data_IF_846820447727
#
_entry.id   IF_846820447727
#
_cell.length_a   1.000
_cell.length_b   1.000
_cell.length_c   1.000
_cell.angle_alpha   90.00
_cell.angle_beta   90.00
_cell.angle_gamma   90.00
#
_symmetry.space_group_name_H-M   'P 1'
#
loop_
_entity.id
_entity.type
_entity.pdbx_description
1 polymer ?
#
# COMPACT_ATOMS: atom_id res chain seq x y z
N UNK A 1 -18.54 4.18 0.16
CA UNK A 1 -19.19 2.93 0.77
C UNK A 1 -19.71 2.62 1.80
N UNK A 2 -21.06 1.89 2.06
CA UNK A 2 -21.08 1.85 3.01
C UNK A 2 -21.22 2.09 4.63
N UNK A 3 -21.61 2.68 5.57
CA UNK A 3 -20.94 2.57 6.87
C UNK A 3 -20.38 1.60 7.66
N UNK A 4 -20.92 0.61 7.27
CA UNK A 4 -20.58 -0.66 8.59
C UNK A 4 -19.20 -0.88 7.56
N UNK A 5 -19.19 -0.81 6.55
CA UNK A 5 -17.69 -0.99 5.50
C UNK A 5 -16.60 -0.07 6.82
N UNK A 6 -16.97 0.90 6.44
CA UNK A 6 -16.05 1.80 6.89
C UNK A 6 -15.82 1.51 8.07
N UNK A 7 -16.55 0.97 9.07
CA UNK A 7 -16.28 1.20 10.53
C UNK A 7 -15.65 -0.82 10.35
N UNK A 8 -15.99 -1.61 10.00
CA UNK A 8 -15.19 -2.52 9.53
C UNK A 8 -13.76 -2.77 9.37
N UNK A 9 -13.33 -1.35 8.08
CA UNK A 9 -11.75 -1.21 7.55
C UNK A 9 -11.08 -0.57 8.72
N UNK A 10 -11.45 0.11 9.38
CA UNK A 10 -11.57 1.22 10.74
C UNK A 10 -11.08 0.33 11.87
N UNK A 11 -11.94 -0.86 12.33
CA UNK A 11 -12.21 -1.71 13.05
C UNK A 11 -10.96 -2.80 12.76
N UNK A 12 -10.40 -3.40 11.50
CA UNK A 12 -9.64 -4.45 11.08
C UNK A 12 -8.28 -3.16 11.55
N UNK A 13 -8.27 -1.85 10.98
CA UNK A 13 -6.88 -1.18 11.06
C UNK A 13 -6.49 -1.20 12.39
N UNK A 14 -7.35 -0.61 13.35
CA UNK A 14 -7.27 -0.78 14.90
C UNK A 14 -6.60 -2.19 15.21
N UNK A 15 -7.30 -3.67 15.04
CA UNK A 15 -6.96 -4.51 15.45
C UNK A 15 -5.67 -5.69 14.81
N UNK A 16 -5.63 -5.03 13.76
CA UNK A 16 -4.00 -5.38 13.16
C UNK A 16 -3.05 -4.96 12.90
N UNK A 17 -3.26 -3.06 12.55
CA UNK A 17 -1.89 -2.59 12.42
C UNK A 17 -1.82 -1.59 13.62
N UNK A 18 -2.44 -1.74 14.61
CA UNK A 18 -2.36 -0.75 15.77
C UNK A 18 -2.95 0.45 15.36
N UNK A 19 -3.80 0.84 14.26
CA UNK A 19 -3.85 2.44 13.88
C UNK A 19 -5.32 3.25 14.15
N UNK A 20 -5.62 3.84 15.05
CA UNK A 20 -6.85 4.17 15.20
C UNK A 20 -7.54 5.13 14.08
N UNK A 21 -7.89 4.55 12.99
CA UNK A 21 -8.49 5.39 12.07
C UNK A 21 -10.06 5.62 12.09
N UNK A 22 -10.70 6.75 12.22
CA UNK A 22 -12.22 7.67 12.04
C UNK A 22 -12.96 6.93 11.02
N UNK A 23 -14.21 6.62 10.90
CA UNK A 23 -14.96 6.54 9.27
C UNK A 23 -14.92 7.61 8.65
N UNK A 24 -14.56 8.52 9.11
CA UNK A 24 -14.46 9.92 8.17
C UNK A 24 -13.08 9.67 7.52
N UNK A 25 -12.01 9.06 7.72
CA UNK A 25 -11.08 8.74 6.81
C UNK A 25 -10.64 7.84 6.27
N UNK A 26 -11.71 6.95 5.97
CA UNK A 26 -11.72 5.37 4.90
C UNK A 26 -12.42 5.74 3.91
N UNK A 27 -12.07 5.62 2.97
CA UNK A 27 -12.68 5.61 1.10
C UNK A 27 -12.77 4.21 0.83
N UNK A 28 -13.62 3.69 0.28
CA UNK A 28 -13.82 2.21 0.04
C UNK A 28 -14.09 2.61 -1.77
N UNK A 29 -13.00 1.98 -2.82
CA UNK A 29 -12.80 1.96 -3.63
C UNK A 29 -12.85 0.73 -4.74
N UNK A 30 -13.14 0.71 -5.97
CA UNK A 30 -13.30 -0.45 -6.94
C UNK A 30 -11.41 -1.47 -6.76
N UNK A 31 -11.48 -1.77 -5.99
CA UNK A 31 -9.77 -2.38 -5.46
C UNK A 31 -8.97 -1.13 -5.12
N UNK A 32 -7.92 -1.90 -4.74
CA UNK A 32 -6.30 -1.19 -4.79
C UNK A 32 -5.89 -0.06 -6.14
N UNK A 33 -6.30 -0.59 -7.11
CA UNK A 33 -5.85 0.05 -8.30
C UNK A 33 -6.57 0.99 -8.07
N UNK A 34 -8.25 1.70 -7.75
CA UNK A 34 -8.59 2.78 -8.11
C UNK A 34 -7.88 3.80 -6.78
N UNK A 35 -7.65 2.87 -5.45
CA UNK A 35 -7.43 4.09 -4.59
C UNK A 35 -6.35 4.60 -4.87
N UNK A 36 -5.08 4.08 -5.46
CA UNK A 36 -3.65 4.39 -6.04
C UNK A 36 -4.48 5.56 -6.76
N UNK A 37 -4.64 5.03 -8.00
CA UNK A 37 -5.11 6.14 -8.35
C UNK A 37 -5.85 7.74 -8.72
N UNK A 38 -6.62 7.69 -7.35
CA UNK A 38 -7.59 8.35 -6.51
C UNK A 38 -6.31 9.12 -5.52
N UNK A 39 -5.67 8.72 -5.47
CA UNK A 39 -4.87 9.26 -4.15
C UNK A 39 -4.00 9.85 -4.93
N UNK A 40 -3.45 9.36 -6.09
CA UNK A 40 -2.18 10.14 -7.11
C UNK A 40 -3.20 11.24 -7.99
N UNK A 41 -4.42 11.52 -7.91
CA UNK A 41 -5.52 12.73 -8.42
C UNK A 41 -5.38 13.61 -7.74
N UNK A 42 -5.38 13.03 -6.59
CA UNK A 42 -5.92 14.07 -5.34
C UNK A 42 -4.37 15.06 -5.04
N UNK A 43 -3.59 14.46 -4.81
CA UNK A 43 -2.60 15.17 -4.31
C UNK A 43 -1.49 15.10 -4.87
N UNK A 44 -1.45 15.49 -6.28
CA UNK A 44 -0.54 15.98 -7.29
C UNK A 44 -1.05 16.47 -7.94
N UNK A 45 -0.23 17.76 -8.18
CA UNK A 45 -0.21 18.55 -9.54
C UNK A 45 0.68 18.50 -10.69
N UNK A 46 0.25 19.13 -11.82
CA UNK A 46 0.83 19.33 -12.95
C UNK A 46 2.61 19.99 -12.24
N UNK A 47 3.86 19.41 -12.74
CA UNK A 47 5.05 19.34 -12.79
C UNK A 47 5.72 18.68 -11.52
N UNK A 48 4.90 17.90 -10.44
CA UNK A 48 4.63 17.47 -9.07
C UNK A 48 5.52 16.24 -9.53
N UNK A 49 6.32 15.71 -8.55
CA UNK A 49 7.32 14.01 -8.83
C UNK A 49 6.88 13.51 -8.04
N UNK A 50 7.06 12.16 -8.20
CA UNK A 50 6.33 11.05 -6.98
C UNK A 50 7.97 10.11 -7.61
N UNK A 51 8.40 9.69 -6.26
CA UNK A 51 9.34 9.10 -6.09
C UNK A 51 9.15 7.56 -6.26
N UNK A 52 10.01 6.49 -7.21
CA UNK A 52 9.62 5.14 -6.90
C UNK A 52 10.66 4.74 -7.05
N UNK A 53 10.94 3.45 -5.80
CA UNK A 53 11.86 2.77 -5.62
C UNK A 53 11.59 1.44 -7.05
N UNK A 54 12.60 1.01 -7.82
CA UNK A 54 12.14 0.04 -8.34
C UNK A 54 13.20 -1.12 -8.03
N UNK A 55 13.02 -2.55 -8.19
CA UNK A 55 11.59 -3.09 -9.51
C UNK A 55 10.63 -2.34 -8.46
N UNK A 56 9.07 -2.07 -9.24
CA UNK A 56 7.94 -2.00 -8.65
C UNK A 56 6.99 -2.20 -9.80
N UNK A 57 5.98 -2.27 -9.09
CA UNK A 57 4.18 -2.47 -9.44
C UNK A 57 4.20 -1.59 -10.98
N UNK A 58 4.09 -2.11 -12.36
CA UNK A 58 3.68 -1.45 -13.35
C UNK A 58 3.04 -0.47 -13.49
N UNK A 59 1.78 -0.13 -12.59
CA UNK A 59 0.52 0.89 -12.95
C UNK A 59 1.44 1.67 -11.86
N UNK A 60 1.90 1.78 -11.44
CA UNK A 60 2.87 3.18 -11.00
C UNK A 60 2.52 4.04 -11.44
N UNK A 61 3.84 4.10 -11.82
CA UNK A 61 4.24 5.11 -13.18
C UNK A 61 3.25 5.54 -14.22
N UNK A 62 1.95 4.63 -14.59
CA UNK A 62 1.06 5.21 -15.49
C UNK A 62 0.11 6.18 -15.11
N UNK A 63 -0.06 5.17 -13.46
CA UNK A 63 -1.31 6.21 -12.69
C UNK A 63 -0.78 8.12 -12.37
N UNK A 64 0.69 7.82 -11.54
CA UNK A 64 1.28 9.30 -11.72
C UNK A 64 1.06 9.59 -12.97
N UNK A 65 1.40 9.64 -14.16
CA UNK A 65 1.37 10.44 -15.74
C UNK A 65 -0.23 10.84 -15.42
N UNK A 66 -1.06 9.85 -15.53
CA UNK A 66 -3.00 9.82 -15.54
C UNK A 66 -3.18 11.26 -14.93
N UNK A 67 -2.20 11.17 -13.27
CA UNK A 67 -2.58 12.20 -12.68
C UNK A 67 -2.40 13.69 -13.12
N UNK A 68 -1.17 14.17 -14.02
CA UNK A 68 -0.46 14.62 -14.56
C UNK A 68 0.94 15.18 -13.77
N UNK A 69 1.55 13.88 -13.18
CA UNK A 69 2.48 13.98 -12.45
C UNK A 69 3.63 13.18 -12.63
N UNK A 70 4.99 13.55 -12.73
CA UNK A 70 6.20 12.76 -13.28
C UNK A 70 6.23 11.98 -12.22
N UNK A 71 6.68 10.74 -12.59
CA UNK A 71 7.22 9.42 -11.66
C UNK A 71 8.46 9.25 -12.33
N UNK A 72 9.19 9.54 -10.92
CA UNK A 72 10.81 9.51 -10.75
C UNK A 72 11.31 8.39 -10.51
N UNK A 73 11.87 7.06 -11.07
CA UNK A 73 12.26 6.31 -10.73
C UNK A 73 13.96 6.04 -10.23
N UNK A 74 14.10 5.21 -9.19
CA UNK A 74 15.20 5.03 -8.73
C UNK A 74 15.50 3.51 -8.45
N UNK A 75 16.95 2.98 -9.10
CA UNK A 75 17.14 1.79 -8.86
C UNK A 75 17.47 1.10 -7.34
N UNK A 76 16.66 0.33 -6.67
CA UNK A 76 17.52 -0.43 -5.37
C UNK A 76 17.96 -1.65 -6.10
N UNK A 77 19.14 -2.64 -4.89
CA UNK A 77 20.27 -3.54 -5.42
C UNK A 77 19.95 -4.53 -4.39
N UNK A 78 20.08 -5.96 -5.66
CA UNK A 78 19.42 -7.45 -5.02
C UNK A 78 20.32 -7.52 -4.01
N UNK A 79 21.49 -7.33 -3.84
CA UNK A 79 22.46 -7.21 -2.08
C UNK A 79 21.75 -6.30 -0.99
N UNK A 80 20.52 -5.63 -1.09
CA UNK A 80 19.99 -4.92 0.23
C UNK A 80 18.96 -5.56 -0.04
N UNK A 81 18.28 -6.83 -0.96
CA UNK A 81 16.93 -7.25 -0.84
C UNK A 81 15.92 -6.47 -1.63
N UNK A 82 16.42 -5.65 -2.69
CA UNK A 82 15.77 -4.68 -3.28
C UNK A 82 14.97 -3.86 -2.63
N UNK A 83 15.16 -3.35 -1.17
CA UNK A 83 14.91 -2.28 -0.50
C UNK A 83 15.91 -0.88 -0.72
N UNK A 84 15.09 0.00 -0.73
CA UNK A 84 15.33 1.60 -1.01
C UNK A 84 16.32 1.99 0.52
N UNK A 85 17.57 2.58 0.35
CA UNK A 85 18.33 2.58 1.75
C UNK A 85 18.15 4.60 1.66
N UNK A 86 18.73 4.88 3.09
CA UNK A 86 18.15 6.13 3.34
C UNK A 86 19.15 7.09 2.03
N UNK A 87 19.77 6.77 1.79
CA UNK A 87 21.26 7.69 1.04
C UNK A 87 20.89 7.84 -0.17
N UNK A 88 20.47 6.33 -1.22
CA UNK A 88 19.09 6.44 -2.31
C UNK A 88 17.96 7.29 -2.41
N UNK A 89 17.78 7.29 -1.38
CA UNK A 89 16.15 8.15 -0.78
C UNK A 89 16.60 9.47 -1.48
N UNK A 90 17.40 9.62 -0.29
CA UNK A 90 18.15 11.73 -0.48
C UNK A 90 19.42 12.24 -1.62
N UNK A 91 19.42 10.92 -2.85
CA UNK A 91 20.32 11.61 -3.70
C UNK A 91 19.41 11.80 -4.75
N UNK A 92 18.32 10.92 -4.55
CA UNK A 92 17.04 11.15 -6.06
C UNK A 92 16.27 12.45 -5.10
N UNK A 93 16.30 13.03 -4.16
CA UNK A 93 15.47 14.02 -3.80
C UNK A 93 15.27 15.61 -4.39
N UNK A 94 14.51 15.82 -4.48
CA UNK A 94 14.26 17.42 -5.45
C UNK A 94 13.07 17.74 -4.83
N UNK A 95 13.10 19.24 -4.77
CA UNK A 95 12.05 20.10 -4.28
C UNK A 95 10.56 19.69 -4.82
N UNK A 96 10.44 19.06 -5.77
CA UNK A 96 9.51 18.80 -6.84
C UNK A 96 8.86 17.46 -6.27
N UNK A 97 9.24 16.72 -5.42
CA UNK A 97 8.62 15.87 -4.79
C UNK A 97 7.55 16.21 -3.67
N UNK A 98 6.51 15.50 -4.37
CA UNK A 98 5.43 15.33 -3.29
C UNK A 98 4.83 14.32 -3.00
N UNK A 99 5.16 12.96 -3.33
CA UNK A 99 5.27 11.47 -2.72
C UNK A 99 6.25 10.69 -3.20
N UNK A 100 6.53 9.55 -2.18
CA UNK A 100 6.93 8.75 -2.00
C UNK A 100 6.40 7.62 -1.82
N UNK A 101 6.63 6.20 -2.82
CA UNK A 101 5.78 5.06 -2.86
C UNK A 101 6.74 4.27 -2.08
N UNK A 102 5.68 3.47 -0.95
CA UNK A 102 6.77 2.50 -0.59
C UNK A 102 5.26 1.31 -0.39
N UNK A 103 5.79 0.13 -1.32
CA UNK A 103 5.14 -1.27 -1.40
C UNK A 103 5.91 -2.42 -0.77
N UNK A 104 5.21 -2.50 0.50
CA UNK A 104 5.39 -4.02 1.30
C UNK A 104 4.02 -4.51 1.74
N UNK A 105 4.47 -5.77 1.64
CA UNK A 105 5.44 -6.19 1.12
C UNK A 105 5.33 -6.31 -0.74
N UNK A 106 6.82 -6.15 -1.15
CA UNK A 106 7.04 -5.65 -2.85
C UNK A 106 6.29 -6.77 -3.60
N UNK A 107 5.98 -5.88 -4.66
CA UNK A 107 5.46 -6.57 -6.10
C UNK A 107 6.61 -5.81 -6.83
N UNK A 108 7.43 -6.63 -7.17
CA UNK A 108 7.78 -8.01 -7.92
C UNK A 108 8.72 -8.81 -6.93
N UNK A 109 9.42 -7.98 -5.84
CA UNK A 109 10.25 -8.60 -5.18
C UNK A 109 9.96 -9.36 -3.92
N UNK A 110 8.53 -9.71 -3.67
CA UNK A 110 8.18 -10.24 -2.13
C UNK A 110 8.84 -9.47 -0.92
N UNK A 111 10.04 -8.63 -1.16
CA UNK A 111 10.43 -7.64 0.24
C UNK A 111 9.69 -7.15 0.98
N UNK A 112 10.21 -7.28 2.41
CA UNK A 112 10.19 -6.43 3.72
C UNK A 112 10.79 -5.29 4.17
N UNK A 113 10.32 -4.18 4.41
CA UNK A 113 10.88 -3.44 5.30
C UNK A 113 11.63 -4.09 6.65
N UNK A 114 12.54 -3.98 7.24
CA UNK A 114 13.02 -4.10 8.37
C UNK A 114 12.43 -2.22 8.82
N UNK A 115 11.91 -2.35 10.63
CA UNK A 115 11.37 -1.20 11.60
C UNK A 115 12.15 -0.06 10.85
N UNK A 116 13.08 -0.07 11.74
CA UNK A 116 14.62 1.18 11.70
C UNK A 116 14.66 1.23 10.24
N UNK A 117 14.90 0.48 9.28
CA UNK A 117 14.79 1.54 8.23
C UNK A 117 13.79 1.81 7.83
N UNK A 118 12.84 1.42 7.84
CA UNK A 118 11.39 2.33 7.12
C UNK A 118 11.23 3.29 8.67
N UNK A 119 11.31 3.23 9.52
CA UNK A 119 11.66 4.60 10.74
C UNK A 119 12.67 5.66 9.95
N UNK A 120 13.69 5.67 9.30
CA UNK A 120 15.11 6.33 8.97
C UNK A 120 14.28 7.27 7.49
N UNK A 121 13.86 6.28 6.71
CA UNK A 121 13.01 6.93 5.22
C UNK A 121 12.07 8.09 5.59
N UNK A 122 11.18 7.27 6.50
CA UNK A 122 9.52 7.80 6.59
C UNK A 122 10.02 9.09 7.37
N UNK A 123 10.59 9.12 8.33
CA UNK A 123 11.29 10.63 8.82
C UNK A 123 11.73 11.48 8.18
N UNK A 124 12.79 11.31 7.37
CA UNK A 124 13.10 12.28 6.23
C UNK A 124 11.93 12.87 5.30
N UNK A 125 11.12 11.68 4.70
CA UNK A 125 10.21 12.02 4.14
C UNK A 125 8.97 12.90 4.94
N UNK A 126 8.71 12.87 6.13
CA UNK A 126 7.87 14.17 6.80
C UNK A 126 8.47 15.42 7.18
N UNK A 127 9.74 15.17 7.76
CA UNK A 127 10.43 16.30 8.10
C UNK A 127 10.40 17.36 6.76
N UNK A 128 10.55 16.42 5.24
CA UNK A 128 10.01 17.27 4.34
C UNK A 128 9.21 17.64 3.61
N UNK A 129 8.06 17.10 4.59
CA UNK A 129 6.38 17.40 4.12
C UNK A 129 6.07 16.98 2.47
N UNK A 130 6.95 15.44 2.45
CA UNK A 130 6.55 14.40 1.12
C UNK A 130 5.46 13.85 1.85
N UNK A 131 4.54 13.32 1.09
CA UNK A 131 3.48 12.68 1.37
C UNK A 131 3.68 10.87 0.92
N UNK A 132 3.49 10.19 2.27
CA UNK A 132 3.92 8.31 1.92
C UNK A 132 2.58 7.88 1.02
N UNK A 133 2.96 7.10 -0.11
CA UNK A 133 1.64 6.37 0.21
C UNK A 133 1.94 5.57 0.33
N UNK A 134 1.52 4.28 1.20
CA UNK A 134 2.02 3.01 1.10
C UNK A 134 1.13 1.90 0.59
N UNK A 135 1.11 1.38 -0.32
CA UNK A 135 0.10 0.23 -0.76
C UNK A 135 0.66 -1.21 -0.27
N UNK A 136 0.10 -1.53 1.01
CA UNK A 136 -0.16 -2.52 2.11
C UNK A 136 -0.82 -4.13 1.53
N UNK A 137 -1.23 -4.03 0.28
CA UNK A 137 -2.29 -4.86 0.24
C UNK A 137 -1.70 -6.70 0.27
N UNK A 138 -0.55 -6.22 0.32
CA UNK A 138 0.59 -7.78 0.50
C UNK A 138 0.50 -8.42 1.81
N UNK A 139 -0.07 -7.88 2.76
CA UNK A 139 0.72 -7.49 4.20
C UNK A 139 0.62 -8.26 4.96
N UNK A 140 -0.58 -9.61 4.34
CA UNK A 140 -0.74 -11.24 5.05
C UNK A 140 0.59 -12.08 4.75
N UNK A 141 0.63 -11.69 3.70
CA UNK A 141 1.77 -12.31 2.82
C UNK A 141 3.25 -12.26 3.16
N UNK A 142 3.27 -12.58 4.56
CA UNK A 142 4.50 -12.65 5.02
C UNK A 142 4.59 -13.69 5.84
N UNK A 143 6.13 -14.14 5.55
CA UNK A 143 6.89 -15.31 5.65
C UNK A 143 7.92 -15.39 7.05
N UNK A 144 8.38 -16.26 7.28
CA UNK A 144 9.63 -16.51 8.56
C UNK A 144 9.71 -15.84 9.56
N UNK A 145 8.33 -15.57 10.28
CA UNK A 145 8.13 -15.20 11.35
C UNK A 145 7.95 -13.45 11.68
N UNK A 146 8.52 -13.49 9.94
CA UNK A 146 8.28 -11.29 10.11
C UNK A 146 6.98 -10.84 10.16
N UNK A 147 6.73 -9.59 10.47
CA UNK A 147 5.63 -8.48 10.32
C UNK A 147 5.67 -7.67 9.51
N UNK A 148 4.61 -7.26 9.03
CA UNK A 148 4.01 -6.10 8.19
C UNK A 148 4.13 -4.86 9.28
N UNK A 149 4.73 -3.72 8.68
CA UNK A 149 4.50 -2.74 9.89
C UNK A 149 3.84 -1.59 8.35
N UNK A 150 2.88 -1.02 9.39
CA UNK A 150 2.50 0.10 8.77
C UNK A 150 3.02 1.42 8.97
N UNK A 151 3.11 2.48 8.09
CA UNK A 151 3.87 4.01 8.15
C UNK A 151 3.06 4.57 9.32
N UNK A 152 1.46 4.30 9.06
CA UNK A 152 0.84 5.26 10.06
C UNK A 152 0.67 4.83 11.36
N UNK A 153 1.52 3.62 12.04
CA UNK A 153 1.94 3.04 13.08
C UNK A 153 2.83 3.31 14.01
N UNK A 154 3.51 4.17 13.23
CA UNK A 154 5.24 4.26 13.60
C UNK A 154 4.73 5.87 14.32
N UNK A 155 3.91 6.60 14.24
CA UNK A 155 3.86 7.89 14.96
C UNK A 155 2.42 8.91 14.55
N UNK A 156 2.60 10.09 15.20
CA UNK A 156 0.98 10.81 14.74
C UNK A 156 1.46 11.48 13.58
N UNK A 157 2.31 11.96 13.56
CA UNK A 157 3.09 12.64 12.05
C UNK A 157 3.44 11.78 10.84
N UNK A 158 3.84 10.50 10.92
CA UNK A 158 3.89 9.86 10.03
C UNK A 158 2.53 9.13 9.35
N UNK A 159 1.55 9.14 10.39
CA UNK A 159 0.05 9.07 10.20
C UNK A 159 -0.41 10.03 9.33
N UNK A 160 -0.54 11.52 9.56
CA UNK A 160 -0.50 12.85 9.50
C UNK A 160 0.03 12.72 7.69
N UNK A 161 0.87 12.21 7.42
CA UNK A 161 1.47 12.46 6.34
C UNK A 161 1.61 10.90 5.07
N UNK A 162 0.58 10.02 5.96
CA UNK A 162 0.52 8.50 4.94
C UNK A 162 -0.93 8.35 4.33
N UNK A 163 -0.88 7.71 2.97
CA UNK A 163 -1.97 7.50 2.94
C UNK A 163 -1.89 5.97 2.65
N UNK A 164 -2.75 5.33 2.96
CA UNK A 164 -2.60 3.74 3.67
C UNK A 164 -3.46 3.35 2.51
N UNK A 165 -2.94 2.84 1.41
CA UNK A 165 -4.03 1.79 0.61
C UNK A 165 -3.75 -0.04 0.28
N UNK A 166 -5.14 -0.10 0.29
CA UNK A 166 -4.92 -1.73 0.68
C UNK A 166 -6.17 -2.27 0.21
N UNK A 167 -6.32 -3.76 -0.14
CA UNK A 167 -7.81 -4.48 -0.02
C UNK A 167 -7.60 -5.57 -0.44
N UNK A 168 -9.08 -6.21 -0.74
CA UNK A 168 -9.17 -7.83 -0.18
C UNK A 168 -8.84 -8.43 -1.21
N UNK A 169 -8.41 -8.08 -2.44
CA UNK A 169 -7.96 -8.97 -3.37
C UNK A 169 -7.10 -9.82 -3.43
N UNK A 170 -5.93 -9.64 -2.36
CA UNK A 170 -4.95 -10.80 -1.94
C UNK A 170 -4.95 -11.89 -0.98
N UNK A 171 -5.59 -10.89 0.83
CA UNK A 171 -6.06 -12.10 1.57
C UNK A 171 -6.59 -12.42 1.43
N UNK A 172 -7.64 -12.48 0.55
CA UNK A 172 -8.92 -13.39 0.59
C UNK A 172 -8.94 -14.26 -0.93
N UNK A 173 -8.39 -13.75 -2.01
CA UNK A 173 -8.34 -14.08 -2.94
C UNK A 173 -10.18 -13.30 -3.63
N UNK A 174 -10.06 -12.28 -3.52
CA UNK A 174 -11.15 -11.77 -3.87
C UNK A 174 -10.87 -11.00 -5.20
N UNK A 175 -9.70 -11.06 -5.99
CA UNK A 175 -9.55 -10.34 -7.49
C UNK A 175 -10.44 -9.80 -7.83
N UNK A 176 -11.59 -10.25 -8.32
CA UNK A 176 -12.54 -10.24 -9.07
C UNK A 176 -13.77 -9.33 -8.50
N UNK A 177 -13.71 -9.27 -6.87
CA UNK A 177 -14.99 -8.79 -6.76
C UNK A 177 -14.54 -7.38 -6.34
N UNK A 178 -13.45 -6.47 -6.94
CA UNK A 178 -13.09 -5.15 -7.12
C UNK A 178 -12.91 -4.33 -5.84
N UNK A 179 -12.98 -4.81 -4.59
CA UNK A 179 -13.22 -3.93 -3.30
C UNK A 179 -11.88 -3.23 -2.76
N UNK A 180 -11.61 -2.14 -2.92
CA UNK A 180 -10.09 -2.11 -2.26
C UNK A 180 -10.48 -0.49 -1.21
N UNK A 181 -9.33 0.16 -0.56
CA UNK A 181 -10.00 0.64 0.76
C UNK A 181 -8.60 1.97 0.39
N UNK A 182 -8.69 3.42 0.85
CA UNK A 182 -7.27 4.05 1.08
C UNK A 182 -8.11 4.37 2.72
N UNK A 183 -7.26 4.91 3.76
CA UNK A 183 -7.28 5.51 4.98
C UNK A 183 -6.17 6.35 5.20
N UNK A 184 -5.96 7.71 5.49
CA UNK A 184 -5.78 8.58 5.72
C UNK A 184 -5.89 10.07 6.53
N UNK A 185 -5.35 11.06 5.90
CA UNK A 185 -5.83 12.59 6.65
C UNK A 185 -7.15 12.69 6.34
N UNK A 186 -8.19 12.95 6.97
CA UNK A 186 -9.68 13.25 6.26
C UNK A 186 -10.04 14.09 5.29
N UNK A 187 -8.76 15.45 5.38
CA UNK A 187 -9.70 16.24 3.98
C UNK A 187 -8.76 15.62 2.81
N UNK A 188 -7.61 14.99 2.87
CA UNK A 188 -7.11 13.83 1.69
C UNK A 188 -8.24 13.01 1.54
N UNK A 189 -8.42 11.97 1.89
CA UNK A 189 -10.19 11.15 1.96
C UNK A 189 -11.33 11.91 1.90
N UNK A 190 -11.61 12.80 1.94
CA UNK A 190 -12.70 13.84 1.82
C UNK A 190 -12.49 14.46 0.03
N UNK A 191 -11.61 14.77 -0.11
CA UNK A 191 -10.95 15.05 -1.59
C UNK A 191 -10.87 13.56 -2.75
N UNK A 192 -10.51 12.68 -2.32
CA UNK A 192 -10.49 11.71 -2.79
C UNK A 192 -12.34 10.97 -3.16
N UNK A 193 -12.98 11.01 -1.75
CA UNK A 193 -14.26 10.39 -2.30
C UNK A 193 -15.23 11.64 -3.10
N UNK A 194 -15.05 12.93 -3.12
CA UNK A 194 -15.40 14.09 -4.20
C UNK A 194 -14.76 13.12 -5.35
N UNK A 195 -14.03 13.23 -5.80
CA UNK A 195 -13.23 12.68 -7.19
C UNK A 195 -14.27 11.43 -7.44
N UNK A 196 -14.19 10.78 -6.54
CA UNK A 196 -14.91 9.21 -6.60
C UNK A 196 -16.20 9.34 -7.17
N UNK A 197 -16.96 10.29 -6.72
CA UNK A 197 -18.38 10.47 -6.90
C UNK A 197 -18.74 10.81 -8.41
N UNK A 198 -17.57 11.74 -8.70
CA UNK A 198 -17.61 12.20 -10.35
C UNK A 198 -17.15 10.85 -11.37
N UNK A 199 -16.67 9.82 -10.72
CA UNK A 199 -15.92 8.90 -11.57
C UNK A 199 -16.40 7.24 -11.63
N UNK A 200 -17.16 7.50 -10.64
CA UNK A 200 -17.28 5.99 -10.75
C UNK A 200 -18.41 5.55 -9.64
N UNK A 201 -18.93 6.85 -8.74
CA UNK A 201 -19.94 6.73 -7.91
C UNK A 201 -19.50 5.19 -7.11
N UNK A 202 -20.32 4.93 -5.95
CA UNK A 202 -20.32 3.74 -5.41
C UNK A 202 -20.09 2.54 -5.78
N UNK A 203 -18.96 1.74 -4.85
CA UNK A 203 -18.73 0.28 -5.25
C UNK A 203 -19.60 -0.37 -5.37
N UNK A 204 -19.68 -1.59 -5.80
CA UNK A 204 -20.61 -2.23 -6.15
C UNK A 204 -21.17 -3.03 -4.75
N UNK A 205 -22.17 -3.14 -4.39
CA UNK A 205 -23.01 -3.12 -3.15
C UNK A 205 -22.94 -4.70 -2.45
N UNK A 206 -23.26 -5.46 -3.44
CA UNK A 206 -22.86 -7.23 -3.05
C UNK A 206 -21.08 -7.27 -2.45
N UNK A 207 -20.42 -6.99 -2.93
CA UNK A 207 -18.82 -7.29 -2.86
C UNK A 207 -18.78 -6.35 -1.40
N UNK A 208 -19.32 -5.17 -1.30
CA UNK A 208 -19.17 -4.50 -0.13
C UNK A 208 -19.40 -5.21 1.32
N UNK A 209 -20.85 -6.27 0.95
CA UNK A 209 -21.07 -6.86 1.86
C UNK A 209 -20.03 -8.01 1.94
N UNK A 210 -19.81 -9.08 1.17
CA UNK A 210 -18.93 -9.88 1.32
C UNK A 210 -17.67 -9.45 2.09
N UNK A 211 -17.34 -8.26 1.84
CA UNK A 211 -15.85 -8.04 2.13
C UNK A 211 -16.32 -7.59 3.65
N UNK A 212 -17.57 -7.24 4.74
CA UNK A 212 -17.33 -6.82 6.20
C UNK A 212 -17.15 -8.34 6.63
N UNK A 213 -17.80 -9.54 5.55
CA UNK A 213 -17.67 -10.63 6.40
C UNK A 213 -16.08 -11.20 6.33
N UNK A 214 -15.22 -10.98 4.77
CA UNK A 214 -13.95 -11.31 4.79
C UNK A 214 -13.43 -10.63 6.55
N UNK A 215 -13.75 -9.29 6.29
CA UNK A 215 -13.13 -8.26 7.69
C UNK A 215 -12.86 -9.30 8.57
N UNK A 216 -14.32 -9.20 8.93
CA UNK A 216 -15.06 -9.50 10.62
C UNK A 216 -14.76 -11.04 10.89
N UNK A 217 -14.76 -12.30 9.76
CA UNK A 217 -14.89 -13.58 10.03
C UNK A 217 -13.20 -13.99 10.33
N UNK A 218 -13.46 -15.63 10.49
CA UNK A 218 -12.05 -15.75 10.98
C UNK A 218 -11.57 -15.78 9.93
N UNK A 219 -9.92 -15.28 10.50
CA UNK A 219 -8.54 -15.60 9.25
C UNK A 219 -8.20 -16.74 9.26
N UNK A 220 -8.80 -17.81 9.67
CA UNK A 220 -8.34 -19.26 9.60
C UNK A 220 -7.97 -20.08 7.83
N UNK A 221 -9.02 -19.34 6.97
CA UNK A 221 -8.54 -19.55 5.76
C UNK A 221 -7.78 -18.78 5.03
N UNK A 222 -7.10 -17.72 5.54
CA UNK A 222 -5.98 -17.12 5.18
C UNK A 222 -4.78 -17.21 5.49
N UNK A 223 -4.68 -18.05 7.01
CA UNK A 223 -3.62 -18.74 7.35
C UNK A 223 -3.31 -19.84 6.44
N UNK A 224 -4.15 -20.67 6.22
CA UNK A 224 -4.27 -22.17 5.43
C UNK A 224 -3.31 -21.50 4.06
N UNK A 225 -3.94 -20.66 3.94
CA UNK A 225 -3.62 -20.03 2.42
C UNK A 225 -2.09 -19.72 2.07
N UNK A 226 -1.61 -18.82 3.52
CA UNK A 226 -0.23 -18.11 3.80
C UNK A 226 0.37 -19.37 3.95
N UNK A 227 0.41 -20.40 5.24
CA UNK A 227 1.37 -22.21 4.70
C UNK A 227 1.12 -22.64 2.92
N UNK A 228 0.64 -22.34 2.58
CA UNK A 228 0.14 -23.20 1.57
C UNK A 228 0.87 -22.59 0.53
N UNK A 229 1.48 -21.22 0.19
CA UNK A 229 1.92 -20.13 -0.35
C UNK A 229 3.88 -20.36 0.07
N UNK A 230 4.14 -20.43 1.38
CA UNK A 230 5.14 -20.71 2.32
C UNK A 230 6.08 -21.90 1.52
N UNK A 231 5.11 -23.27 1.65
CA UNK A 231 5.50 -24.54 0.54
C UNK A 231 6.15 -24.08 -0.78
N UNK A 232 5.03 -22.96 -1.42
CA UNK A 232 5.59 -23.14 -2.95
C UNK A 232 6.18 -22.73 -3.05
N UNK A 233 6.96 -21.08 -2.16
CA UNK A 233 8.01 -20.10 -1.96
C UNK A 233 9.27 -21.51 -2.14
N UNK A 234 8.97 -22.16 -0.55
CA UNK A 234 10.18 -22.91 -0.88
C UNK A 234 10.95 -24.16 -1.51
N UNK A 235 9.84 -24.74 -2.47
CA UNK A 235 9.89 -25.47 -3.10
C UNK A 235 10.58 -24.71 -4.38
N UNK A 236 10.20 -23.36 -4.94
CA UNK A 236 10.74 -22.68 -5.76
C UNK A 236 12.26 -22.41 -5.61
N UNK A 237 12.17 -21.86 -4.45
CA UNK A 237 13.45 -20.89 -4.22
C UNK A 237 14.78 -22.17 -4.10
N UNK A 238 14.33 -23.08 -3.51
CA UNK A 238 15.35 -24.06 -3.53
C UNK A 238 15.71 -24.95 -4.83
N UNK A 239 14.74 -24.51 -5.88
CA UNK A 239 14.88 -25.10 -7.40
C UNK A 239 15.80 -24.25 -7.92
N UNK A 240 15.30 -23.03 -7.99
CA UNK A 240 15.92 -21.64 -8.39
C UNK A 240 17.46 -21.88 -8.38
N UNK A 241 17.83 -21.75 -6.78
CA UNK A 241 19.31 -22.36 -6.49
C UNK A 241 19.80 -23.07 -6.32
N UNK A 242 19.93 -23.96 -7.02
CA UNK A 242 20.29 -25.08 -7.71
C UNK A 242 20.33 -24.93 -9.12
N UNK A 243 20.26 -23.89 -9.66
CA UNK A 243 20.25 -23.83 -11.48
C UNK A 243 21.67 -22.78 -11.11
N UNK A 244 22.92 -23.11 -12.06
CA UNK A 244 23.80 -22.45 -12.10
C UNK A 244 23.86 -21.16 -13.12
N UNK A 245 24.34 -20.22 -12.33
CA UNK A 245 24.27 -18.76 -13.63
C UNK A 245 22.47 -17.71 -13.26
N UNK A 246 21.71 -18.15 -12.17
CA UNK A 246 20.82 -18.01 -11.07
C UNK A 246 21.18 -18.00 -9.62
#
# INVERSE_FOLDING_TARGET
GIPELRKAVSDKFKRENGIEYESSQILICNGGKQALYEVFRTICEEGDQVLIPTPCYVSYAEQIKLAGAEPVFFKTKEENNFRPTLDEVKANFTPRIRAFIINSPNNPTGSIFEKEQLKKIVKLLVDRGVYIITDEVYEHLVYDGRNHISVASLGKKEKEMSITVNSVSKTYAMTGWRVGYAAGPREIIKAMSNLQGHATGNVNSIAQKATIEALNGTQEPVRNMVKEYEKRREYIVKRLNEIEGI
#
